data_IF_127166607032
#
_entry.id   IF_127166607032
#
_cell.length_a   1.000
_cell.length_b   1.000
_cell.length_c   1.000
_cell.angle_alpha   90.00
_cell.angle_beta   90.00
_cell.angle_gamma   90.00
#
_symmetry.space_group_name_H-M   'P 1'
#
loop_
_entity.id
_entity.type
_entity.pdbx_description
1 polymer ?
#
# COMPACT_ATOMS: atom_id res chain seq x y z
N UNK A 1 11.91 12.09 -5.68
CA UNK A 1 12.33 11.28 -4.96
C UNK A 1 12.24 11.06 -3.65
N UNK A 2 11.00 11.31 -2.66
CA UNK A 2 11.21 12.02 -1.04
C UNK A 2 12.40 10.28 -0.60
N UNK A 3 13.18 11.19 -0.03
CA UNK A 3 14.26 10.15 0.93
C UNK A 3 13.77 9.48 1.89
N UNK A 4 13.91 8.00 1.96
CA UNK A 4 13.20 7.47 2.94
C UNK A 4 13.61 7.73 4.66
N UNK A 5 13.90 9.24 4.64
CA UNK A 5 14.25 9.70 6.23
C UNK A 5 13.47 11.39 6.04
N UNK A 6 11.99 11.14 6.29
CA UNK A 6 11.98 12.51 6.45
C UNK A 6 10.19 12.72 7.05
N UNK A 7 10.03 11.76 8.14
CA UNK A 7 8.68 12.07 8.41
C UNK A 7 9.30 11.82 10.41
N UNK A 8 8.77 13.18 11.00
CA UNK A 8 8.90 13.52 12.57
C UNK A 8 7.99 12.45 12.94
N UNK A 9 8.79 11.54 13.75
CA UNK A 9 8.53 11.20 15.55
C UNK A 9 7.37 10.22 15.89
N UNK A 10 5.90 10.26 14.74
CA UNK A 10 4.91 9.35 15.17
C UNK A 10 4.65 8.56 13.44
N UNK A 11 4.89 7.14 14.10
CA UNK A 11 4.26 6.14 12.93
C UNK A 11 2.95 6.62 12.66
N UNK A 12 2.85 6.52 11.13
CA UNK A 12 1.47 6.53 10.96
C UNK A 12 0.54 5.50 10.95
N UNK A 13 -0.67 5.78 11.49
CA UNK A 13 -1.96 4.93 11.25
C UNK A 13 -2.56 4.34 9.66
N UNK A 14 -2.61 3.32 9.74
CA UNK A 14 -2.62 2.42 8.22
C UNK A 14 -3.50 3.72 7.56
N UNK A 15 -4.61 4.14 8.10
CA UNK A 15 -5.52 4.69 7.17
C UNK A 15 -4.58 6.57 7.15
N UNK A 16 -3.99 7.02 7.85
CA UNK A 16 -2.86 8.27 7.52
C UNK A 16 -1.76 7.29 5.99
N UNK A 17 -1.96 6.42 6.44
CA UNK A 17 -0.61 5.75 5.00
C UNK A 17 -0.84 5.69 3.68
N UNK A 18 -2.18 4.91 3.80
CA UNK A 18 -3.02 5.11 2.35
C UNK A 18 -3.51 6.57 1.88
N UNK A 19 -4.27 7.33 2.72
CA UNK A 19 -4.01 9.22 2.30
C UNK A 19 -3.04 9.13 1.75
N UNK A 20 -1.50 9.07 2.62
CA UNK A 20 -0.32 9.67 1.82
C UNK A 20 0.36 8.92 0.73
N UNK A 21 -0.41 7.80 0.46
CA UNK A 21 -0.43 6.82 -1.19
C UNK A 21 -0.98 7.74 -1.83
N UNK A 22 -1.97 7.97 -2.01
CA UNK A 22 -3.15 8.80 -2.27
C UNK A 22 -2.52 10.40 -2.92
N UNK A 23 -2.23 11.35 -1.74
CA UNK A 23 -1.67 12.62 -1.71
C UNK A 23 -0.56 12.57 -2.50
N UNK A 24 0.39 11.39 -2.79
CA UNK A 24 1.60 11.33 -3.46
C UNK A 24 1.56 10.86 -4.84
N UNK A 25 0.68 9.99 -5.23
CA UNK A 25 0.30 9.08 -6.59
C UNK A 25 -0.49 9.65 -6.91
N UNK A 26 -2.10 10.12 -6.38
CA UNK A 26 -3.27 10.55 -7.29
C UNK A 26 -4.01 9.34 -6.87
N UNK A 27 -5.34 9.51 -7.28
CA UNK A 27 -5.83 8.26 -7.21
C UNK A 27 -5.65 7.05 -7.61
N UNK A 28 -6.23 6.30 -7.35
CA UNK A 28 -5.71 4.52 -7.87
C UNK A 28 -6.38 4.46 -8.97
N UNK A 29 -7.48 4.92 -9.53
CA UNK A 29 -8.04 5.00 -10.32
C UNK A 29 -7.70 5.66 -11.33
N UNK A 30 -6.51 6.73 -11.65
CA UNK A 30 -5.54 6.79 -12.71
C UNK A 30 -4.50 6.08 -13.14
N UNK A 31 -4.26 4.53 -12.49
CA UNK A 31 -3.87 4.32 -12.48
C UNK A 31 -4.60 2.50 -13.32
N UNK A 32 -3.13 1.78 -14.01
CA UNK A 32 -3.90 0.37 -14.18
C UNK A 32 -3.19 -1.03 -13.02
N UNK A 33 -4.06 -1.44 -13.48
CA UNK A 33 -3.50 -2.49 -11.99
C UNK A 33 -2.38 -3.50 -12.75
N UNK A 34 -1.50 -3.38 -11.48
CA UNK A 34 0.04 -3.79 -12.14
C UNK A 34 -0.40 -5.42 -12.27
N UNK A 35 -1.47 -6.23 -11.96
CA UNK A 35 -1.59 -7.38 -12.03
C UNK A 35 -2.24 -7.86 -13.42
N UNK A 36 -3.65 -6.92 -14.01
CA UNK A 36 -4.42 -7.30 -14.47
C UNK A 36 -4.48 -6.44 -16.03
N UNK A 37 -4.06 -4.95 -15.67
CA UNK A 37 -4.08 -4.13 -16.61
C UNK A 37 -5.60 -3.32 -16.35
N UNK A 38 -6.24 -3.95 -15.85
CA UNK A 38 -7.92 -3.19 -15.81
C UNK A 38 -7.67 -1.60 -14.78
N UNK A 39 -8.28 -0.82 -14.84
CA UNK A 39 -8.95 -0.13 -14.21
C UNK A 39 -8.73 -0.34 -12.86
N UNK A 40 -7.08 0.44 -12.07
CA UNK A 40 -7.28 -0.18 -10.74
C UNK A 40 -7.87 0.62 -9.61
N UNK A 41 -8.47 0.48 -8.65
CA UNK A 41 -9.64 1.01 -7.90
C UNK A 41 -8.71 1.57 -6.07
N UNK A 42 -7.97 0.36 -5.64
CA UNK A 42 -7.16 0.65 -4.41
C UNK A 42 -5.84 0.35 -4.43
N UNK A 43 -5.50 1.44 -3.80
CA UNK A 43 -3.92 1.20 -3.01
C UNK A 43 -3.82 -0.09 -2.68
N UNK A 44 -2.63 -0.99 -2.97
CA UNK A 44 -2.22 -1.89 -2.43
C UNK A 44 -0.95 -2.62 -2.14
N UNK A 45 -0.45 -2.37 -1.02
CA UNK A 45 0.40 -2.67 -0.63
C UNK A 45 1.55 -3.96 -1.14
N UNK A 46 2.69 -4.20 -1.50
CA UNK A 46 3.45 -5.01 -1.54
C UNK A 46 3.92 -5.96 -0.56
N UNK A 47 4.37 -5.35 0.59
CA UNK A 47 4.50 -6.09 1.64
C UNK A 47 6.07 -7.16 1.59
N UNK A 48 6.94 -6.06 1.20
CA UNK A 48 8.39 -5.85 1.26
C UNK A 48 8.96 -4.87 1.62
N UNK A 49 8.61 -4.13 2.57
CA UNK A 49 8.88 -2.88 2.98
C UNK A 49 9.97 -3.25 4.51
N UNK A 50 11.26 -2.80 4.38
CA UNK A 50 12.19 -2.85 5.65
C UNK A 50 11.58 -1.98 6.28
N UNK A 51 10.12 -1.33 6.16
CA UNK A 51 9.78 -0.21 7.48
C UNK A 51 8.27 -1.03 7.05
N UNK A 52 8.05 -1.57 7.63
CA UNK A 52 6.51 -2.92 7.52
C UNK A 52 5.86 -2.27 8.74
N UNK A 53 4.72 -2.13 8.71
CA UNK A 53 4.45 -1.96 10.30
C UNK A 53 3.00 -3.30 10.45
N UNK A 54 2.64 -2.98 11.88
CA UNK A 54 1.17 -3.88 11.42
C UNK A 54 0.55 -3.39 12.34
N UNK A 55 -1.08 -3.21 11.92
CA UNK A 55 -1.85 -2.26 12.55
C UNK A 55 -2.52 -3.25 13.61
N UNK A 56 -3.22 -2.57 14.48
CA UNK A 56 -3.98 -3.27 15.35
C UNK A 56 -5.30 -4.62 15.13
N UNK A 57 -5.68 -4.76 14.01
CA UNK A 57 -5.85 -5.74 13.13
C UNK A 57 -5.06 -6.59 12.40
N UNK A 58 -3.74 -6.92 12.60
CA UNK A 58 -2.90 -7.65 11.62
C UNK A 58 -2.94 -7.47 10.59
N UNK A 59 -3.09 -6.23 10.23
CA UNK A 59 -3.09 -5.73 8.67
C UNK A 59 -1.41 -5.24 8.46
N UNK A 60 -1.18 -5.20 7.94
CA UNK A 60 0.51 -5.17 6.93
C UNK A 60 0.06 -3.60 6.42
N UNK A 61 1.17 -3.11 6.65
CA UNK A 61 1.49 -1.50 5.76
C UNK A 61 2.28 -0.83 5.85
N UNK A 62 3.10 0.15 4.70
CA UNK A 62 3.99 0.63 4.95
C UNK A 62 3.77 2.40 4.93
N UNK A 63 4.88 3.10 5.83
CA UNK A 63 4.56 4.10 5.66
C UNK A 63 5.41 5.41 4.63
N UNK A 64 5.63 4.21 3.29
CA UNK A 64 6.23 4.80 2.41
C UNK A 64 5.01 4.87 1.27
N UNK A 65 4.55 5.51 0.74
CA UNK A 65 4.11 5.87 -0.90
C UNK A 65 4.27 4.80 -1.88
N UNK A 66 5.57 4.55 -1.85
CA UNK A 66 6.30 3.92 -3.37
C UNK A 66 6.58 2.41 -2.93
N UNK A 67 6.03 1.76 -1.58
CA UNK A 67 5.99 0.57 -1.37
C UNK A 67 4.25 -0.14 -1.75
N UNK A 68 3.12 0.92 -2.04
CA UNK A 68 1.92 0.61 -2.55
C UNK A 68 1.97 0.19 -4.44
N UNK A 69 1.09 -0.62 -4.29
CA UNK A 69 1.09 -0.64 -6.10
C UNK A 69 -0.65 -0.51 -6.47
N UNK A 70 -1.46 -0.12 -7.60
CA UNK A 70 -2.44 0.10 -8.14
C UNK A 70 -2.91 -1.24 -8.47
N UNK A 71 -3.90 -1.59 -7.62
CA UNK A 71 -4.64 -3.07 -8.05
C UNK A 71 -6.32 -2.66 -8.06
N UNK A 72 -6.76 -3.50 -8.68
CA UNK A 72 -8.55 -3.34 -8.82
C UNK A 72 -8.47 -4.65 -7.55
N UNK A 73 -9.89 -4.19 -7.41
CA UNK A 73 -10.22 -4.89 -5.82
C UNK A 73 -10.33 -6.67 -6.17
N UNK A 74 -10.52 -7.20 -7.16
CA UNK A 74 -10.19 -8.52 -7.21
C UNK A 74 -8.70 -8.81 -6.94
N UNK A 75 -7.68 -8.34 -8.28
CA UNK A 75 -6.40 -8.65 -7.75
C UNK A 75 -5.73 -8.07 -6.18
N UNK A 76 -6.59 -7.04 -5.75
CA UNK A 76 -6.55 -6.55 -4.47
C UNK A 76 -6.26 -7.83 -3.17
N UNK A 77 -7.21 -8.62 -3.43
CA UNK A 77 -7.72 -9.57 -2.56
C UNK A 77 -6.88 -10.53 -2.68
N UNK A 78 -6.44 -10.98 -3.63
CA UNK A 78 -5.89 -12.37 -4.08
C UNK A 78 -3.95 -12.12 -3.85
N UNK A 79 -3.89 -10.88 -3.90
CA UNK A 79 -2.65 -10.59 -3.27
C UNK A 79 -2.68 -10.33 -2.09
N UNK A 80 -3.88 -9.75 -0.95
CA UNK A 80 -3.78 -9.95 0.75
C UNK A 80 -3.87 -11.41 1.01
N UNK A 81 -4.88 -12.51 0.36
CA UNK A 81 -4.98 -13.85 0.68
C UNK A 81 -3.31 -14.25 0.64
N UNK A 82 -2.92 -14.35 -0.63
CA UNK A 82 -1.26 -15.13 -1.15
C UNK A 82 -0.20 -14.57 0.09
N UNK A 83 -0.48 -13.40 0.82
CA UNK A 83 0.30 -12.78 1.65
C UNK A 83 0.13 -13.75 3.00
N UNK A 84 -1.53 -13.92 3.15
CA UNK A 84 -1.65 -14.34 4.31
C UNK A 84 -1.42 -15.77 4.64
N UNK A 85 -1.27 -16.69 3.33
CA UNK A 85 -1.01 -18.25 3.32
C UNK A 85 0.50 -17.90 3.83
N UNK A 86 1.70 -17.03 3.35
CA UNK A 86 3.08 -16.84 3.39
C UNK A 86 3.37 -16.78 4.50
N UNK A 87 2.84 -16.60 5.77
CA UNK A 87 3.15 -16.01 7.05
C UNK A 87 3.00 -17.18 8.22
#
# INVERSE_FOLDING_TARGET
>A
MMARGGYRTTTPAYSSAHQRVAAARGDAAEHRCVDCGARALEWSYRGDSPDELINPRGLRYSPWPDDYEPRCILCHRINDRAKAVAA
#
